data_IF_527252457921
#
_entry.id   IF_527252457921
#
_cell.length_a   1.000
_cell.length_b   1.000
_cell.length_c   1.000
_cell.angle_alpha   90.00
_cell.angle_beta   90.00
_cell.angle_gamma   90.00
#
_symmetry.space_group_name_H-M   'P 1'
#
loop_
_entity.id
_entity.type
_entity.pdbx_description
1 polymer ?
#
# COMPACT_ATOMS: atom_id res chain seq x y z
N UNK A 1 9.09 4.08 -3.85
CA UNK A 1 7.69 5.41 -3.39
C UNK A 1 9.16 7.09 -3.82
N UNK A 2 10.30 6.82 -3.62
CA UNK A 2 11.14 7.85 -4.15
C UNK A 2 11.31 8.01 -5.40
N UNK A 3 11.09 7.30 -6.55
CA UNK A 3 10.73 7.34 -8.12
C UNK A 3 9.77 7.86 -8.58
N UNK A 4 9.04 8.04 -7.53
CA UNK A 4 7.24 8.60 -7.87
C UNK A 4 7.03 9.86 -8.59
N UNK A 5 6.52 9.89 -9.54
CA UNK A 5 5.97 11.27 -10.25
C UNK A 5 4.14 11.43 -9.70
N UNK A 6 3.84 12.76 -10.00
CA UNK A 6 2.30 13.32 -9.87
C UNK A 6 1.64 12.36 -10.09
N UNK A 7 1.73 11.71 -11.40
CA UNK A 7 1.04 10.47 -11.74
C UNK A 7 0.58 9.26 -11.43
N UNK A 8 2.06 8.85 -10.74
CA UNK A 8 2.16 7.76 -9.65
C UNK A 8 1.42 7.95 -8.45
N UNK A 9 1.95 9.17 -8.28
CA UNK A 9 0.86 9.66 -6.71
C UNK A 9 -0.37 9.36 -6.90
N UNK A 10 -1.36 10.27 -8.02
CA UNK A 10 -2.22 10.13 -8.08
C UNK A 10 -2.80 8.74 -8.39
N UNK A 11 -2.78 8.17 -9.11
CA UNK A 11 -2.49 6.58 -9.10
C UNK A 11 -2.99 5.83 -7.74
N UNK A 12 -1.88 6.02 -6.99
CA UNK A 12 -1.65 6.01 -5.88
C UNK A 12 -2.66 5.72 -4.46
N UNK A 13 -3.00 6.87 -4.95
CA UNK A 13 -4.00 8.13 -3.59
C UNK A 13 -5.32 7.20 -4.04
N UNK A 14 -5.68 7.20 -5.78
CA UNK A 14 -7.04 6.30 -6.17
C UNK A 14 -7.19 5.00 -5.54
N UNK A 15 -6.19 3.93 -5.92
CA UNK A 15 -5.81 2.54 -5.59
C UNK A 15 -5.86 2.82 -4.06
N UNK A 16 -5.55 3.55 -3.05
CA UNK A 16 -5.82 3.59 -1.35
C UNK A 16 -7.21 4.07 -1.16
N UNK A 17 -7.41 4.78 -1.39
CA UNK A 17 -8.92 5.32 -1.80
C UNK A 17 -10.60 4.05 -1.61
N UNK A 18 -9.77 3.25 -2.69
CA UNK A 18 -10.63 1.99 -3.15
C UNK A 18 -10.84 0.92 -2.20
N UNK A 19 -9.03 0.68 -1.81
CA UNK A 19 -8.58 -0.36 -0.89
C UNK A 19 -8.88 -0.69 0.72
N UNK A 20 -8.77 0.58 0.83
CA UNK A 20 -8.85 1.52 2.16
C UNK A 20 -10.09 1.88 2.82
N UNK A 21 -11.17 2.12 1.62
CA UNK A 21 -12.80 2.99 2.07
C UNK A 21 -11.94 4.43 2.22
N UNK A 22 -11.28 5.11 1.86
CA UNK A 22 -11.12 6.20 2.79
C UNK A 22 -12.02 7.40 2.13
N UNK A 23 -12.62 7.68 3.13
CA UNK A 23 -13.77 8.68 3.44
C UNK A 23 -13.14 9.90 3.76
N UNK A 24 -12.99 11.22 2.91
CA UNK A 24 -13.57 11.86 1.89
C UNK A 24 -12.19 10.99 1.31
N UNK A 25 -12.32 10.97 0.10
CA UNK A 25 -11.04 10.75 -1.44
C UNK A 25 -9.83 12.10 -1.29
N UNK A 26 -8.71 11.33 -1.17
CA UNK A 26 -7.97 12.00 -1.06
C UNK A 26 -7.34 13.04 -2.27
N UNK A 27 -7.28 14.12 -2.05
CA UNK A 27 -7.49 15.36 -3.42
C UNK A 27 -6.13 15.19 -3.68
N UNK A 28 -5.12 14.74 -4.69
CA UNK A 28 -4.05 14.57 -4.98
C UNK A 28 -3.35 16.13 -5.64
N UNK A 29 -4.21 17.11 -5.79
CA UNK A 29 -3.71 18.45 -5.90
C UNK A 29 -3.25 18.85 -4.34
N UNK A 30 -3.35 18.34 -3.05
CA UNK A 30 -3.21 18.50 -1.64
C UNK A 30 -2.00 17.21 -1.57
N UNK A 31 -1.44 16.74 -2.43
CA UNK A 31 -0.19 16.08 -2.00
C UNK A 31 0.91 16.80 -2.85
N UNK A 32 2.05 16.36 -2.55
CA UNK A 32 3.41 16.74 -3.72
C UNK A 32 3.17 16.05 -4.55
N UNK A 33 3.96 16.71 -5.65
CA UNK A 33 3.83 16.13 -7.43
C UNK A 33 4.95 15.10 -7.15
N UNK A 34 6.08 15.11 -6.32
CA UNK A 34 7.27 14.32 -6.38
C UNK A 34 7.38 13.17 -5.55
N UNK A 35 7.89 12.01 -5.83
CA UNK A 35 7.98 10.85 -4.42
C UNK A 35 8.65 11.15 -3.49
N UNK A 36 10.09 12.12 -3.89
CA UNK A 36 10.93 12.16 -2.79
C UNK A 36 10.12 13.15 -1.45
N UNK A 37 9.78 13.91 -2.11
CA UNK A 37 8.95 15.07 -1.03
C UNK A 37 7.33 13.69 -0.28
N UNK A 38 7.05 13.70 -0.94
CA UNK A 38 5.55 12.43 -0.22
C UNK A 38 6.72 11.36 0.65
N UNK A 39 7.70 10.85 0.53
CA UNK A 39 8.57 10.66 1.74
C UNK A 39 8.70 11.01 2.76
N UNK A 40 9.07 12.67 2.55
CA UNK A 40 9.82 13.35 3.38
C UNK A 40 8.63 13.63 3.88
N UNK A 41 7.23 13.89 4.10
CA UNK A 41 6.13 14.26 4.79
C UNK A 41 6.09 13.59 6.13
N UNK A 42 5.75 14.30 7.18
CA UNK A 42 5.66 13.34 8.24
C UNK A 42 4.11 12.97 8.57
N UNK A 43 3.37 12.38 8.96
CA UNK A 43 2.14 11.55 9.39
C UNK A 43 1.16 12.74 9.71
N UNK A 44 1.61 14.29 9.98
CA UNK A 44 0.80 15.13 10.30
C UNK A 44 0.22 15.85 9.01
N UNK A 45 1.48 16.19 8.37
CA UNK A 45 1.38 16.43 6.81
C UNK A 45 0.62 15.54 5.79
N UNK A 46 0.31 14.16 6.04
CA UNK A 46 -0.45 13.46 5.46
C UNK A 46 -1.90 13.54 5.79
N UNK A 47 -1.98 14.00 7.15
CA UNK A 47 -3.37 14.24 7.90
C UNK A 47 -4.14 15.14 7.05
N UNK A 48 -3.26 16.18 7.16
CA UNK A 48 -3.81 17.85 6.39
C UNK A 48 -4.27 17.79 5.02
N UNK A 49 -3.27 16.90 4.53
CA UNK A 49 -3.47 16.87 2.70
C UNK A 49 -4.58 16.07 2.74
N UNK A 50 -4.87 14.74 3.11
CA UNK A 50 -5.87 13.77 3.29
C UNK A 50 -7.09 14.46 3.99
N UNK A 51 -7.19 15.45 4.56
CA UNK A 51 -8.65 15.74 5.29
C UNK A 51 -9.23 15.23 6.12
N UNK A 52 -8.64 14.34 6.79
CA UNK A 52 -9.08 13.15 7.77
C UNK A 52 -7.64 12.57 8.46
N UNK A 53 -8.06 12.43 9.78
CA UNK A 53 -6.52 11.70 10.50
C UNK A 53 -6.75 10.29 10.24
N UNK A 54 -7.57 9.55 9.90
CA UNK A 54 -7.29 8.27 9.56
C UNK A 54 -7.17 7.77 8.46
N UNK A 55 -7.48 8.69 7.37
CA UNK A 55 -6.68 8.61 5.92
C UNK A 55 -5.45 9.16 5.88
N UNK A 56 -5.03 9.84 6.52
CA UNK A 56 -4.00 10.50 6.71
C UNK A 56 -2.73 9.25 7.31
N UNK A 57 -3.39 8.90 8.39
CA UNK A 57 -2.58 7.71 9.15
C UNK A 57 -2.53 6.50 8.12
N UNK A 58 -3.61 5.99 7.72
CA UNK A 58 -3.01 4.96 6.77
C UNK A 58 -2.14 4.90 5.51
N UNK A 59 -2.37 6.27 4.57
CA UNK A 59 -1.63 6.83 3.81
C UNK A 59 0.08 6.46 4.18
N UNK A 60 0.28 7.83 5.41
CA UNK A 60 1.93 7.24 6.28
C UNK A 60 2.20 6.12 6.25
N UNK A 61 1.64 5.27 6.92
CA UNK A 61 1.47 3.72 6.74
C UNK A 61 2.16 2.90 6.00
N UNK A 62 1.28 3.18 4.82
CA UNK A 62 1.89 2.79 3.41
C UNK A 62 2.76 3.16 2.94
N UNK A 63 3.05 4.17 2.90
CA UNK A 63 4.19 4.84 2.35
C UNK A 63 5.39 3.89 3.01
N UNK A 64 5.53 4.44 3.98
CA UNK A 64 6.54 3.92 5.24
C UNK A 64 6.97 2.46 5.19
N UNK A 65 5.97 1.49 4.89
CA UNK A 65 6.16 0.35 4.84
C UNK A 65 6.33 -0.09 2.92
N UNK A 66 6.54 0.90 2.20
CA UNK A 66 6.68 0.80 0.79
C UNK A 66 8.29 1.07 0.90
N UNK A 67 8.36 1.96 1.62
CA UNK A 67 9.83 2.51 2.33
C UNK A 67 10.68 1.60 2.13
N UNK A 68 10.16 0.64 3.38
CA UNK A 68 11.20 -0.43 4.05
C UNK A 68 10.87 -1.56 3.34
N UNK A 69 9.87 -1.92 2.54
CA UNK A 69 9.99 -2.93 1.32
C UNK A 69 11.02 -3.46 0.56
N UNK A 70 10.96 -1.98 -0.06
CA UNK A 70 12.20 -1.23 -1.01
C UNK A 70 13.74 -1.45 -0.68
N UNK A 71 13.77 -1.25 0.66
CA UNK A 71 15.27 -1.59 1.01
C UNK A 71 15.31 -3.01 1.58
N UNK A 72 14.33 -3.91 0.84
CA UNK A 72 15.16 -5.19 0.55
C UNK A 72 15.17 -5.87 1.90
N UNK A 73 13.69 -6.15 2.97
CA UNK A 73 13.40 -6.87 3.85
C UNK A 73 12.08 -7.44 3.08
N UNK A 74 12.04 -8.64 1.79
CA UNK A 74 11.28 -9.31 1.50
C UNK A 74 11.46 -10.39 2.71
N UNK A 75 10.88 -10.44 4.38
CA UNK A 75 9.98 -11.50 4.56
C UNK A 75 9.20 -10.81 5.49
N UNK A 76 7.70 -9.99 5.46
CA UNK A 76 6.98 -9.98 6.36
C UNK A 76 6.93 -11.35 6.79
N UNK A 77 6.68 -12.25 8.03
CA UNK A 77 6.58 -13.61 8.87
C UNK A 77 5.06 -14.13 8.12
N UNK A 78 4.36 -13.11 7.45
CA UNK A 78 3.19 -13.27 7.15
C UNK A 78 3.38 -13.73 5.97
N UNK A 79 3.98 -13.90 4.96
CA UNK A 79 3.64 -14.68 3.62
C UNK A 79 3.22 -16.28 4.10
N UNK A 80 1.64 -16.68 4.85
CA UNK A 80 1.64 -17.99 4.71
C UNK A 80 1.20 -18.38 3.30
N UNK A 81 2.15 -19.14 2.91
CA UNK A 81 2.27 -20.38 2.08
C UNK A 81 0.70 -20.19 1.45
N UNK A 82 -0.42 -19.95 0.94
CA UNK A 82 -1.35 -19.86 0.37
C UNK A 82 -1.30 -21.63 -0.49
N UNK A 83 -1.33 -22.62 0.42
CA UNK A 83 -1.32 -23.82 0.10
C UNK A 83 -2.62 -24.03 -0.75
N UNK A 84 -2.37 -23.56 -2.04
CA UNK A 84 -3.05 -24.11 -3.30
C UNK A 84 -3.13 -25.75 -2.48
N UNK A 85 -4.50 -26.18 -2.20
CA UNK A 85 -4.97 -27.25 -1.93
C UNK A 85 -5.53 -27.93 -3.96
N UNK A 86 -4.36 -28.96 -3.94
CA UNK A 86 -4.08 -30.16 -4.75
C UNK A 86 -5.30 -30.90 -4.81
N UNK A 87 -6.41 -30.35 -5.27
CA UNK A 87 -7.32 -31.32 -5.88
C UNK A 87 -7.09 -32.44 -6.71
N UNK A 88 -7.07 -33.70 -6.25
CA UNK A 88 -7.22 -34.69 -7.15
C UNK A 88 -5.79 -35.49 -6.43
N UNK A 89 -5.93 -36.95 -6.56
CA UNK A 89 -7.03 -38.07 -7.24
C UNK A 89 -6.78 -38.92 -6.30
N UNK A 90 -8.45 -39.50 -5.88
CA UNK A 90 -8.74 -41.22 -5.61
C UNK A 90 -8.45 -41.71 -6.81
N UNK A 91 -7.86 -42.93 -6.79
CA UNK A 91 -7.86 -44.00 -7.64
C UNK A 91 -6.60 -44.80 -7.24
N UNK A 92 -7.26 -46.19 -6.61
CA UNK A 92 -7.04 -47.78 -6.86
C UNK A 92 -5.81 -48.18 -6.66
N UNK A 93 -5.97 -49.17 -5.94
CA UNK A 93 -4.87 -50.16 -6.67
C UNK A 93 -3.96 -51.15 -5.83
N UNK A 94 -4.24 -52.31 -4.51
CA UNK A 94 -3.24 -53.22 -4.28
C UNK A 94 -2.21 -53.22 -3.37
N UNK A 95 -2.78 -54.17 -2.84
CA UNK A 95 -1.46 -55.47 -2.47
C UNK A 95 -2.54 -56.48 -1.40
#
# INVERSE_FOLDING_TARGET
PQEWSSAHITSWLSWCSRKFGLTPKPDPARFPGSGPELCDLSRQGFQDSAGSERSGTILAKHIAHLRHSVTGRASSPLNVECKVFEEGSDDDEEK
#
